data_IF_616758308829
#
_entry.id   IF_616758308829
#
_cell.length_a   1.000
_cell.length_b   1.000
_cell.length_c   1.000
_cell.angle_alpha   90.00
_cell.angle_beta   90.00
_cell.angle_gamma   90.00
#
_symmetry.space_group_name_H-M   'P 1'
#
loop_
_entity.id
_entity.type
_entity.pdbx_description
1 polymer ?
#
# COMPACT_ATOMS: atom_id res chain seq x y z
N UNK A 1 -17.00 -4.93 2.79
CA UNK A 1 -17.73 -3.60 2.91
C UNK A 1 -17.67 -2.74 3.81
N UNK A 2 -17.88 -2.83 5.10
CA UNK A 2 -17.60 -1.62 6.45
C UNK A 2 -16.06 -0.82 6.01
N UNK A 3 -15.06 -1.56 5.68
CA UNK A 3 -14.07 -1.02 5.18
C UNK A 3 -13.92 0.27 4.51
N UNK A 4 -14.22 -0.30 3.13
CA UNK A 4 -14.68 0.41 1.89
C UNK A 4 -15.77 2.12 2.19
N UNK A 5 -16.37 1.61 3.00
CA UNK A 5 -17.69 2.51 3.13
C UNK A 5 -17.25 3.31 4.35
N UNK A 6 -16.52 3.14 5.37
CA UNK A 6 -15.88 4.06 5.73
C UNK A 6 -14.66 4.82 5.17
N UNK A 7 -13.68 4.04 4.59
CA UNK A 7 -13.10 5.09 4.11
C UNK A 7 -13.74 6.16 2.61
N UNK A 8 -14.47 5.66 2.19
CA UNK A 8 -15.16 6.60 1.72
C UNK A 8 -15.93 7.41 2.07
N UNK A 9 -16.48 7.67 3.16
CA UNK A 9 -16.92 8.73 3.94
C UNK A 9 -15.72 9.53 4.80
N UNK A 10 -14.68 8.99 5.30
CA UNK A 10 -13.68 9.60 5.69
C UNK A 10 -12.44 10.34 4.37
N UNK A 11 -12.43 9.52 3.25
CA UNK A 11 -12.49 10.72 2.23
C UNK A 11 -12.74 11.50 1.89
N UNK A 12 -14.35 11.27 1.13
CA UNK A 12 -15.27 12.90 0.84
C UNK A 12 -15.42 13.56 2.09
N UNK A 13 -15.34 13.10 3.24
CA UNK A 13 -15.80 14.42 4.62
C UNK A 13 -14.42 14.07 5.71
N UNK A 14 -13.16 14.31 5.40
CA UNK A 14 -12.59 14.21 5.97
C UNK A 14 -12.23 15.22 7.46
N UNK A 15 -13.44 16.08 7.34
CA UNK A 15 -14.08 16.88 8.49
C UNK A 15 -14.41 15.92 9.97
N UNK A 16 -14.81 14.98 9.31
CA UNK A 16 -15.78 14.38 10.38
C UNK A 16 -14.45 13.45 11.66
N UNK A 17 -13.27 13.47 10.67
CA UNK A 17 -12.04 12.45 11.58
C UNK A 17 -11.11 13.67 12.10
N UNK A 18 -10.68 14.81 11.36
CA UNK A 18 -9.63 15.43 11.51
C UNK A 18 -10.16 16.46 12.72
N UNK A 19 -11.24 16.89 12.78
CA UNK A 19 -11.48 18.32 13.82
C UNK A 19 -11.38 17.44 15.21
N UNK A 20 -12.71 16.22 15.41
CA UNK A 20 -12.69 15.97 16.40
C UNK A 20 -11.67 14.87 17.40
N UNK A 21 -11.14 14.20 16.32
CA UNK A 21 -10.25 13.33 16.84
C UNK A 21 -8.57 13.24 16.55
N UNK A 22 -8.29 13.77 15.39
CA UNK A 22 -6.93 13.92 14.85
C UNK A 22 -6.14 14.98 15.36
N UNK A 23 -6.86 16.14 15.21
CA UNK A 23 -6.94 17.30 15.99
C UNK A 23 -6.59 17.91 17.47
N UNK A 24 -6.86 17.19 18.39
CA UNK A 24 -7.07 17.41 19.62
C UNK A 24 -5.65 15.76 19.89
N UNK A 25 -5.90 15.17 19.11
CA UNK A 25 -4.53 13.97 19.75
C UNK A 25 -3.27 14.72 18.84
N UNK A 26 -2.98 15.20 18.21
CA UNK A 26 -2.07 16.31 17.59
C UNK A 26 -1.71 17.33 18.88
N UNK A 27 -2.64 18.06 19.19
CA UNK A 27 -2.41 19.20 19.83
C UNK A 27 -1.61 18.41 21.39
N UNK A 28 -2.61 17.57 21.73
CA UNK A 28 -1.86 16.96 23.04
C UNK A 28 -0.36 16.46 23.01
N UNK A 29 0.07 15.41 21.91
CA UNK A 29 1.32 14.55 22.09
C UNK A 29 2.12 15.89 21.66
N UNK A 30 2.08 16.84 20.90
CA UNK A 30 2.72 17.62 20.68
C UNK A 30 2.98 19.08 21.18
N UNK A 31 2.05 18.97 22.55
CA UNK A 31 1.26 20.48 23.16
C UNK A 31 1.46 21.70 22.56
N UNK A 32 0.69 21.61 21.35
CA UNK A 32 0.56 22.84 20.68
C UNK A 32 -0.62 23.53 21.35
N UNK A 33 -0.41 24.67 20.97
CA UNK A 33 -1.71 26.05 22.06
C UNK A 33 -3.14 26.05 21.00
N UNK A 34 -2.94 25.16 19.56
CA UNK A 34 -4.06 26.12 18.29
C UNK A 34 -3.27 24.08 17.20
N UNK A 35 -4.69 23.95 16.92
CA UNK A 35 -4.39 22.79 15.53
C UNK A 35 -4.06 23.32 14.92
N UNK A 36 -2.79 22.19 14.30
CA UNK A 36 -1.78 23.07 12.81
C UNK A 36 -3.26 22.67 11.68
N UNK A 37 -4.36 21.97 11.79
CA UNK A 37 -5.41 22.30 11.14
C UNK A 37 -6.90 22.84 10.84
N UNK A 38 -7.12 23.53 9.74
CA UNK A 38 -8.06 24.45 10.45
C UNK A 38 -9.15 23.83 9.81
N UNK A 39 -10.38 23.31 10.46
CA UNK A 39 -11.11 22.32 9.77
C UNK A 39 -12.47 22.86 8.74
N UNK A 40 -12.99 22.98 7.84
CA UNK A 40 -14.11 23.73 7.09
C UNK A 40 -15.17 22.74 7.42
N UNK A 41 -16.14 23.03 6.43
CA UNK A 41 -17.35 22.44 6.22
C UNK A 41 -17.16 21.60 4.99
N UNK A 42 -16.08 21.99 3.91
CA UNK A 42 -16.02 21.50 3.30
C UNK A 42 -14.52 20.62 2.85
N UNK A 43 -13.83 20.34 3.61
CA UNK A 43 -13.07 20.02 4.08
C UNK A 43 -12.23 20.76 5.16
N UNK A 44 -10.50 20.98 5.04
CA UNK A 44 -9.74 21.34 5.54
C UNK A 44 -8.38 21.77 5.13
N UNK A 45 -8.14 23.31 5.94
CA UNK A 45 -7.17 23.94 5.44
C UNK A 45 -5.88 24.23 6.59
N UNK A 46 -5.08 24.07 5.64
CA UNK A 46 -3.62 23.72 6.56
C UNK A 46 -2.54 25.34 6.35
N UNK A 47 -1.34 25.40 6.60
CA UNK A 47 -0.82 26.85 6.17
C UNK A 47 -0.13 26.82 4.87
N UNK A 48 -0.12 25.62 4.22
CA UNK A 48 0.66 25.33 2.58
C UNK A 48 -0.42 25.46 1.89
N UNK A 49 -2.07 25.17 2.31
CA UNK A 49 -3.23 25.15 1.27
C UNK A 49 -4.46 25.22 1.89
N UNK A 50 -5.46 24.44 0.92
CA UNK A 50 -6.71 24.02 0.86
C UNK A 50 -7.00 22.84 0.46
N UNK A 51 -7.29 22.02 1.22
CA UNK A 51 -7.94 20.46 0.53
C UNK A 51 -9.46 20.47 0.83
N UNK A 52 -10.29 20.83 -0.31
CA UNK A 52 -12.25 20.93 -0.67
C UNK A 52 -11.97 19.58 -1.03
N UNK A 53 -12.12 18.47 -0.38
CA UNK A 53 -12.62 17.31 -0.32
C UNK A 53 -14.43 17.05 -1.22
N UNK A 54 -15.05 17.84 0.14
CA UNK A 54 -16.37 17.74 -0.66
C UNK A 54 -16.74 18.07 -1.62
N UNK A 55 -16.42 19.36 -2.25
CA UNK A 55 -16.31 20.04 -3.11
C UNK A 55 -15.83 18.86 -4.60
N UNK A 56 -14.50 18.51 -4.23
CA UNK A 56 -13.71 17.79 -5.27
C UNK A 56 -14.51 17.02 -5.97
N UNK A 57 -15.16 15.64 -4.68
CA UNK A 57 -15.95 14.90 -4.93
C UNK A 57 -17.30 15.14 -5.56
N UNK A 58 -17.99 16.39 -5.41
CA UNK A 58 -19.13 16.63 -6.25
C UNK A 58 -18.66 17.02 -7.20
N UNK A 59 -18.15 17.57 -8.18
CA UNK A 59 -17.63 17.33 -9.21
C UNK A 59 -17.09 16.37 -9.68
N UNK A 60 -16.44 16.07 -9.77
CA UNK A 60 -16.39 14.45 -10.29
C UNK A 60 -17.52 13.32 -10.19
N UNK A 61 -17.96 13.53 -9.73
CA UNK A 61 -19.75 13.00 -9.08
C UNK A 61 -20.17 13.28 -10.28
N UNK A 62 -20.56 14.57 -10.74
CA UNK A 62 -21.21 14.93 -11.91
C UNK A 62 -20.89 14.82 -13.01
N UNK A 63 -19.13 15.24 -13.64
CA UNK A 63 -18.58 14.53 -14.45
C UNK A 63 -18.81 12.97 -15.24
N UNK A 64 -18.79 12.43 -13.77
CA UNK A 64 -18.97 11.14 -13.93
C UNK A 64 -20.36 10.80 -14.32
N UNK A 65 -21.37 11.23 -14.02
CA UNK A 65 -22.77 11.39 -14.55
C UNK A 65 -22.72 12.00 -15.66
N UNK A 66 -22.44 12.95 -16.31
CA UNK A 66 -22.56 13.20 -17.15
C UNK A 66 -21.69 12.24 -18.09
N UNK A 67 -20.76 11.80 -17.91
CA UNK A 67 -19.84 10.50 -18.86
C UNK A 67 -20.82 9.39 -19.02
N UNK A 68 -21.31 8.87 -18.33
CA UNK A 68 -22.08 8.25 -17.63
C UNK A 68 -23.92 8.04 -18.88
N UNK A 69 -24.02 9.23 -18.84
CA UNK A 69 -25.33 10.11 -19.55
C UNK A 69 -25.29 9.97 -21.01
N UNK A 70 -23.94 10.05 -21.38
CA UNK A 70 -23.49 10.28 -22.63
C UNK A 70 -23.22 8.92 -23.58
N UNK A 71 -22.26 7.74 -22.36
CA UNK A 71 -22.47 6.75 -22.45
C UNK A 71 -24.44 6.17 -23.24
N UNK A 72 -24.99 5.85 -22.23
CA UNK A 72 -26.30 6.02 -22.02
C UNK A 72 -26.64 5.96 -23.50
N UNK A 73 -27.41 7.52 -23.95
CA UNK A 73 -27.63 7.95 -25.27
C UNK A 73 -26.67 6.97 -26.10
N UNK A 74 -25.24 7.09 -26.09
CA UNK A 74 -24.42 6.55 -27.66
C UNK A 74 -24.84 5.12 -27.80
N UNK A 75 -25.11 4.41 -26.58
CA UNK A 75 -25.81 3.09 -26.43
C UNK A 75 -26.86 2.41 -27.29
N UNK A 76 -28.13 4.09 -26.53
CA UNK A 76 -29.33 3.53 -27.11
C UNK A 76 -29.74 4.06 -28.74
N UNK A 77 -28.93 4.94 -29.01
CA UNK A 77 -28.45 5.55 -30.46
C UNK A 77 -27.70 4.02 -30.94
N UNK A 78 -26.94 3.49 -30.40
CA UNK A 78 -25.87 2.21 -31.12
C UNK A 78 -27.01 1.31 -31.87
N UNK A 79 -27.65 0.99 -30.97
CA UNK A 79 -28.86 -0.01 -30.63
C UNK A 79 -29.91 -0.20 -31.53
N UNK A 80 -30.01 1.21 -31.87
CA UNK A 80 -31.57 1.71 -32.72
C UNK A 80 -30.80 1.21 -34.17
N UNK A 81 -29.64 1.99 -34.47
CA UNK A 81 -29.10 1.82 -35.75
C UNK A 81 -28.39 1.01 -36.30
N UNK A 82 -27.76 0.55 -35.83
CA UNK A 82 -26.42 -0.84 -35.95
C UNK A 82 -26.90 -2.37 -35.27
N UNK A 83 -27.73 -2.50 -34.77
CA UNK A 83 -28.30 -3.60 -34.87
C UNK A 83 -28.53 -4.10 -35.26
N UNK A 84 -28.04 -5.54 -36.25
CA UNK A 84 -28.73 -6.19 -37.37
C UNK A 84 -29.50 -6.70 -37.05
N UNK A 85 -30.47 -7.55 -38.02
CA UNK A 85 -31.49 -8.52 -38.08
C UNK A 85 -30.82 -9.09 -37.40
N UNK A 86 -31.92 -9.82 -36.32
CA UNK A 86 -31.60 -10.97 -34.98
C UNK A 86 -30.69 -11.91 -35.85
N UNK A 87 -30.66 -12.76 -36.94
CA UNK A 87 -29.92 -13.66 -37.79
C UNK A 87 -28.42 -13.10 -36.94
N UNK A 88 -28.09 -11.78 -38.06
CA UNK A 88 -26.65 -11.71 -37.64
C UNK A 88 -25.92 -11.76 -36.19
N UNK A 89 -26.84 -10.88 -35.42
CA UNK A 89 -26.59 -11.51 -33.84
C UNK A 89 -26.57 -12.88 -33.41
N UNK A 90 -27.02 -13.80 -34.24
CA UNK A 90 -26.92 -15.43 -33.52
C UNK A 90 -25.09 -15.97 -34.10
N UNK A 91 -24.54 -15.19 -35.00
CA UNK A 91 -23.82 -15.32 -36.13
C UNK A 91 -22.28 -14.99 -35.28
N UNK A 92 -22.60 -13.63 -34.55
CA UNK A 92 -21.51 -12.81 -33.66
C UNK A 92 -21.61 -13.15 -32.23
N UNK A 93 -22.70 -14.35 -31.89
CA UNK A 93 -22.51 -14.82 -30.44
C UNK A 93 -21.47 -15.78 -30.03
N UNK A 94 -20.67 -16.29 -31.45
CA UNK A 94 -19.71 -17.38 -31.36
C UNK A 94 -18.42 -16.74 -31.19
N UNK A 95 -18.38 -15.36 -31.78
CA UNK A 95 -17.48 -14.43 -31.73
C UNK A 95 -16.94 -13.99 -30.38
N UNK A 96 -16.30 -14.58 -29.53
CA UNK A 96 -16.00 -14.31 -28.16
C UNK A 96 -14.68 -13.19 -28.42
N UNK A 97 -15.23 -12.29 -27.75
CA UNK A 97 -14.63 -10.60 -27.89
C UNK A 97 -12.88 -11.19 -28.49
N UNK A 98 -12.61 -10.71 -29.57
CA UNK A 98 -11.56 -10.80 -30.47
C UNK A 98 -10.97 -9.10 -30.18
N UNK A 99 -9.41 -9.46 -29.87
CA UNK A 99 -8.87 -8.57 -30.02
C UNK A 99 -7.74 -8.14 -31.35
N UNK A 100 -8.29 -6.94 -31.58
CA UNK A 100 -7.66 -6.34 -33.33
C UNK A 100 -6.15 -5.89 -33.00
N UNK A 101 -5.46 -6.73 -33.84
CA UNK A 101 -4.04 -7.43 -34.10
C UNK A 101 -3.66 -5.75 -35.21
N UNK A 102 -4.42 -4.62 -35.61
CA UNK A 102 -3.65 -3.98 -36.39
C UNK A 102 -3.90 -4.48 -37.89
N UNK A 103 -4.32 -5.42 -38.27
CA UNK A 103 -4.57 -6.38 -39.33
C UNK A 103 -2.40 -7.35 -39.60
N UNK A 104 -1.91 -7.10 -38.40
CA UNK A 104 -0.14 -7.98 -38.55
C UNK A 104 -0.36 -9.29 -38.67
N UNK A 105 -1.86 -9.67 -38.10
CA UNK A 105 -2.42 -11.42 -37.93
C UNK A 105 -2.79 -11.91 -39.28
N UNK A 106 -3.24 -12.98 -39.55
CA UNK A 106 -4.57 -13.34 -40.22
C UNK A 106 -4.78 -14.53 -39.59
N UNK A 107 -5.90 -15.01 -38.97
CA UNK A 107 -6.90 -13.97 -38.92
C UNK A 107 -6.49 -12.09 -38.28
N UNK A 108 -6.93 -11.58 -38.58
CA UNK A 108 -7.31 -9.89 -37.87
C UNK A 108 -7.38 -9.74 -36.09
N UNK A 109 -7.73 -10.89 -35.82
CA UNK A 109 -9.03 -10.84 -34.70
C UNK A 109 -8.55 -11.95 -33.91
N UNK A 110 -7.73 -12.21 -33.09
CA UNK A 110 -7.02 -12.95 -32.25
C UNK A 110 -7.95 -13.38 -30.98
N UNK A 111 -8.27 -14.63 -30.87
CA UNK A 111 -9.12 -14.65 -29.60
C UNK A 111 -8.17 -14.46 -28.18
N UNK A 112 -8.86 -13.92 -27.38
CA UNK A 112 -8.57 -13.49 -25.94
C UNK A 112 -7.75 -14.85 -25.09
N UNK A 113 -7.90 -15.92 -25.21
CA UNK A 113 -6.78 -16.78 -24.98
C UNK A 113 -5.66 -16.96 -25.08
N UNK A 114 -5.32 -16.45 -26.77
CA UNK A 114 -4.20 -16.35 -27.37
C UNK A 114 -3.45 -15.20 -26.89
N UNK A 115 -4.35 -13.85 -26.51
CA UNK A 115 -3.34 -12.65 -26.20
C UNK A 115 -3.41 -12.62 -24.94
N UNK A 116 -3.23 -13.54 -23.53
CA UNK A 116 -2.96 -13.39 -22.86
C UNK A 116 -1.35 -13.30 -22.28
N UNK A 117 -1.13 -12.37 -21.83
CA UNK A 117 0.20 -12.03 -21.28
C UNK A 117 0.29 -12.89 -20.00
N UNK A 118 1.47 -13.76 -19.74
CA UNK A 118 1.67 -14.33 -18.83
C UNK A 118 2.17 -13.42 -17.72
N UNK A 119 1.77 -13.45 -16.89
CA UNK A 119 2.50 -13.03 -15.16
C UNK A 119 3.99 -12.27 -15.70
N UNK A 120 4.76 -13.37 -15.64
CA UNK A 120 6.30 -13.19 -16.18
C UNK A 120 6.65 -12.21 -16.81
N UNK A 121 5.97 -12.23 -18.01
CA UNK A 121 5.95 -11.49 -19.45
C UNK A 121 5.24 -9.89 -19.28
N UNK A 122 4.24 -9.99 -18.58
CA UNK A 122 4.12 -8.56 -17.89
C UNK A 122 4.49 -7.66 -16.88
N UNK A 123 5.81 -8.54 -16.22
CA UNK A 123 6.78 -8.21 -14.98
C UNK A 123 7.97 -7.77 -15.81
N UNK A 124 7.38 -8.65 -16.86
CA UNK A 124 9.65 -8.46 -17.81
C UNK A 124 10.46 -7.48 -17.55
N UNK A 125 9.34 -6.39 -18.05
CA UNK A 125 10.44 -4.62 -18.21
C UNK A 125 10.62 -4.65 -16.61
N UNK A 126 9.99 -4.54 -15.77
CA UNK A 126 10.27 -4.11 -14.60
C UNK A 126 11.81 -5.29 -13.34
N UNK A 127 11.14 -6.36 -13.56
CA UNK A 127 12.55 -7.37 -13.50
C UNK A 127 13.64 -6.71 -14.23
N UNK A 128 13.66 -6.31 -15.30
CA UNK A 128 14.66 -6.18 -16.08
C UNK A 128 15.37 -4.72 -15.41
N UNK A 129 14.53 -3.55 -15.33
CA UNK A 129 14.95 -2.37 -14.76
C UNK A 129 15.50 -2.29 -13.23
N UNK A 130 14.76 -3.14 -12.66
CA UNK A 130 15.38 -3.64 -11.09
C UNK A 130 15.60 -4.84 -11.12
N UNK A 131 16.81 -5.29 -11.89
CA UNK A 131 17.71 -6.54 -11.83
C UNK A 131 18.39 -6.96 -10.57
N UNK A 132 19.11 -5.56 -10.06
CA UNK A 132 19.72 -5.80 -8.57
C UNK A 132 18.63 -6.17 -7.27
N UNK A 133 17.92 -5.45 -6.89
CA UNK A 133 16.59 -4.94 -6.41
C UNK A 133 16.02 -6.86 -6.14
N UNK A 134 15.18 -7.22 -7.61
CA UNK A 134 14.92 -8.27 -7.53
C UNK A 134 15.75 -9.32 -7.30
N UNK A 135 16.71 -9.38 -7.70
CA UNK A 135 17.60 -10.73 -7.51
C UNK A 135 18.10 -10.55 -6.09
N UNK A 136 18.45 -9.56 -5.29
CA UNK A 136 18.53 -9.56 -3.71
C UNK A 136 16.77 -10.13 -3.17
N UNK A 137 16.01 -9.83 -3.46
CA UNK A 137 14.70 -10.29 -2.98
C UNK A 137 14.50 -11.90 -3.50
N UNK A 138 14.84 -12.40 -4.53
CA UNK A 138 15.24 -13.80 -4.49
C UNK A 138 15.56 -14.59 -4.34
N UNK A 139 17.04 -13.98 -3.56
CA UNK A 139 18.02 -14.31 -2.66
C UNK A 139 17.14 -14.33 -1.04
N UNK A 140 15.90 -14.00 -1.21
CA UNK A 140 15.38 -14.01 0.65
C UNK A 140 15.70 -12.73 1.14
N UNK A 141 16.13 -11.67 0.11
CA UNK A 141 15.90 -10.09 0.65
C UNK A 141 16.74 -10.08 2.30
N UNK A 142 15.98 -8.91 2.65
CA UNK A 142 15.67 -8.07 4.18
C UNK A 142 15.14 -9.94 4.95
N UNK A 143 14.53 -10.73 4.27
CA UNK A 143 14.27 -11.60 5.69
C UNK A 143 15.72 -12.33 5.88
N UNK A 144 16.34 -12.99 4.73
CA UNK A 144 17.76 -13.48 4.88
C UNK A 144 18.85 -12.95 6.13
N UNK A 145 18.31 -11.19 5.86
CA UNK A 145 19.58 -10.55 6.76
C UNK A 145 18.59 -10.48 8.51
N UNK A 146 17.61 -10.58 8.46
CA UNK A 146 16.52 -10.52 9.45
C UNK A 146 16.97 -12.18 10.42
N UNK A 147 16.98 -13.21 9.81
CA UNK A 147 17.26 -14.64 10.35
C UNK A 147 18.55 -14.68 10.55
N UNK A 148 19.25 -13.79 9.88
CA UNK A 148 21.34 -14.23 9.96
C UNK A 148 21.49 -13.32 11.41
N UNK A 149 20.47 -11.92 11.74
CA UNK A 149 20.91 -11.24 12.96
C UNK A 149 20.33 -12.11 14.19
N UNK A 150 19.12 -12.23 13.78
CA UNK A 150 18.26 -13.05 14.77
C UNK A 150 19.09 -14.66 15.40
N UNK A 151 20.06 -15.19 14.60
CA UNK A 151 20.96 -16.46 14.66
C UNK A 151 21.55 -16.01 15.39
N UNK A 152 22.22 -14.90 15.19
CA UNK A 152 23.88 -14.04 15.89
C UNK A 152 23.27 -13.90 17.33
N UNK A 153 21.87 -12.66 17.59
CA UNK A 153 21.56 -12.87 18.77
C UNK A 153 21.29 -13.70 19.64
N UNK A 154 20.40 -15.07 19.26
CA UNK A 154 20.70 -15.97 20.17
C UNK A 154 21.28 -17.02 20.29
N UNK A 155 22.55 -17.00 19.27
CA UNK A 155 23.89 -17.60 19.11
C UNK A 155 24.72 -16.79 20.85
N UNK A 156 24.37 -15.75 20.58
CA UNK A 156 25.45 -14.70 21.68
C UNK A 156 24.47 -14.59 22.65
N UNK A 157 23.50 -14.71 23.17
CA UNK A 157 22.61 -15.03 24.16
C UNK A 157 23.01 -16.98 24.59
N UNK A 158 22.96 -17.70 23.92
CA UNK A 158 23.71 -18.60 24.14
C UNK A 158 24.99 -19.34 25.08
N UNK A 159 25.90 -18.43 24.57
CA UNK A 159 27.13 -18.39 25.11
C UNK A 159 27.28 -17.67 26.43
N UNK A 160 26.03 -16.52 27.06
CA UNK A 160 25.54 -16.14 28.07
C UNK A 160 24.92 -16.74 29.24
N UNK A 161 24.42 -17.86 28.44
CA UNK A 161 24.04 -18.94 29.00
C UNK A 161 24.77 -20.23 29.77
N UNK A 162 26.34 -20.08 29.09
CA UNK A 162 27.49 -21.07 29.62
C UNK A 162 28.15 -20.23 30.95
N UNK A 163 27.72 -18.73 30.43
CA UNK A 163 27.91 -17.33 31.97
C UNK A 163 26.67 -18.15 32.65
N UNK A 164 25.71 -19.41 32.86
CA UNK A 164 25.07 -19.39 34.01
C UNK A 164 25.97 -19.66 35.06
N UNK A 165 26.16 -18.75 36.00
CA UNK A 165 27.09 -18.66 37.31
C UNK A 165 27.05 -19.95 37.71
N UNK A 166 27.09 -21.18 37.48
CA UNK A 166 26.70 -22.43 38.19
C UNK A 166 27.51 -22.60 39.50
N UNK A 167 28.41 -21.47 39.34
CA UNK A 167 29.57 -22.19 41.00
C UNK A 167 29.36 -20.50 41.67
N UNK A 168 29.29 -20.95 43.05
CA UNK A 168 28.51 -20.06 43.79
C UNK A 168 30.22 -18.93 43.92
N UNK A 169 31.99 -19.53 43.55
CA UNK A 169 32.70 -18.61 43.56
C UNK A 169 32.59 -17.60 42.69
N UNK A 170 31.87 -17.96 41.48
CA UNK A 170 31.68 -16.62 40.65
C UNK A 170 31.12 -15.65 40.83
N UNK A 171 30.07 -15.81 41.52
CA UNK A 171 29.62 -14.19 42.48
C UNK A 171 30.24 -13.80 43.01
N UNK A 172 31.15 -14.09 43.95
CA UNK A 172 32.19 -13.96 45.30
C UNK A 172 33.08 -13.10 44.26
N UNK A 173 33.67 -13.70 43.21
CA UNK A 173 34.79 -13.12 42.35
C UNK A 173 34.00 -11.75 41.89
N UNK A 174 32.82 -11.81 41.05
CA UNK A 174 32.37 -10.46 40.65
C UNK A 174 32.33 -9.94 41.52
N UNK A 175 31.91 -10.14 42.72
CA UNK A 175 31.35 -8.91 43.85
C UNK A 175 32.88 -8.71 44.27
N UNK A 176 33.91 -9.17 44.78
CA UNK A 176 35.26 -8.65 45.20
C UNK A 176 35.85 -8.15 44.16
N UNK A 177 35.66 -8.09 42.62
CA UNK A 177 36.41 -7.04 41.07
C UNK A 177 34.91 -6.29 41.83
N UNK A 178 34.12 -5.65 41.84
CA UNK A 178 33.19 -4.32 41.84
C UNK A 178 33.81 -4.19 43.13
N UNK A 179 33.69 -4.56 44.42
CA UNK A 179 34.43 -4.14 45.40
C UNK A 179 36.15 -3.34 45.49
N UNK A 180 36.63 -3.78 44.73
CA UNK A 180 38.38 -3.25 44.30
C UNK A 180 37.89 -2.26 43.46
N UNK A 181 37.54 -2.20 42.28
CA UNK A 181 36.45 -0.71 41.71
C UNK A 181 36.49 -0.08 42.46
N UNK A 182 35.14 -0.10 43.55
CA UNK A 182 34.42 0.95 44.12
C UNK A 182 35.67 1.33 44.57
N UNK A 183 36.83 0.53 45.64
CA UNK A 183 37.28 0.81 46.78
C UNK A 183 38.80 2.21 46.41
N UNK A 184 39.39 1.71 44.76
CA UNK A 184 39.76 2.39 43.85
C UNK A 184 39.23 3.87 43.27
N UNK A 185 38.24 4.08 43.06
CA UNK A 185 37.18 4.91 43.24
C UNK A 185 37.26 6.14 44.24
N UNK A 186 37.43 5.42 45.22
CA UNK A 186 36.67 6.03 46.52
C UNK A 186 37.92 6.37 46.92
N UNK A 187 39.32 5.88 46.91
CA UNK A 187 40.63 6.21 47.21
C UNK A 187 41.18 6.91 45.76
N UNK A 188 40.63 7.68 45.32
CA UNK A 188 40.74 8.87 44.30
C UNK A 188 40.40 9.59 44.66
#
# INVERSE_FOLDING_TARGET
>A
MILATFSIIIGVAPQIIVGPLINPAVVNILGLSKPPVEVTFLGYSTSIGFYSATILTLVLLASASIVLLIYYISLTFYKRTTLPPVKVVEELKDFKYEVFTGGEASPPLLPLEETKVTPEEFVFALKTAFSKPYAFSMKGGYERLIVRAAKKIFGFSKEFDIIRFENVSSYVTLYVLIALIVLLYVLR
#
